data_IF_151254881581
#
_entry.id   IF_151254881581
#
_cell.length_a   1.000
_cell.length_b   1.000
_cell.length_c   1.000
_cell.angle_alpha   90.00
_cell.angle_beta   90.00
_cell.angle_gamma   90.00
#
_symmetry.space_group_name_H-M   'P 1'
#
loop_
_entity.id
_entity.type
_entity.pdbx_description
1 polymer ?
#
# COMPACT_ATOMS: atom_id res chain seq x y z
N UNK A 1 -16.28 6.89 -32.20
CA UNK A 1 -16.68 8.30 -31.69
C UNK A 1 -15.96 8.12 -30.30
N UNK A 2 -14.72 8.39 -29.50
CA UNK A 2 -14.20 8.52 -28.60
C UNK A 2 -14.83 9.08 -27.77
N UNK A 3 -15.92 8.30 -26.68
CA UNK A 3 -16.28 9.51 -25.30
C UNK A 3 -15.53 8.40 -24.18
N UNK A 4 -15.15 9.40 -23.64
CA UNK A 4 -14.55 9.33 -22.10
C UNK A 4 -15.61 9.40 -21.54
N UNK A 5 -15.80 8.67 -20.45
CA UNK A 5 -16.75 8.73 -19.50
C UNK A 5 -15.82 9.05 -17.83
N UNK A 6 -15.19 9.39 -17.72
CA UNK A 6 -14.71 10.19 -16.55
C UNK A 6 -15.62 10.23 -15.58
N UNK A 7 -15.32 9.32 -14.45
CA UNK A 7 -15.89 8.92 -12.76
C UNK A 7 -15.20 8.98 -11.97
N UNK A 8 -15.34 9.81 -10.85
CA UNK A 8 -14.64 9.95 -9.47
C UNK A 8 -15.37 9.96 -8.58
N UNK A 9 -15.31 8.66 -7.70
CA UNK A 9 -15.83 8.75 -6.36
C UNK A 9 -15.33 8.93 -5.31
N UNK A 10 -15.78 9.33 -4.16
CA UNK A 10 -14.70 9.36 -3.24
C UNK A 10 -16.09 8.01 -2.39
N UNK A 11 -14.92 7.30 -2.16
CA UNK A 11 -15.40 5.65 -1.44
C UNK A 11 -15.23 6.09 -0.10
N UNK A 12 -16.63 5.50 0.60
CA UNK A 12 -16.60 5.33 1.93
C UNK A 12 -15.35 4.54 2.68
N UNK A 13 -15.22 4.48 3.54
CA UNK A 13 -14.41 3.62 4.27
C UNK A 13 -14.67 2.02 3.82
N UNK A 14 -13.61 1.77 3.27
CA UNK A 14 -13.11 -0.02 2.90
C UNK A 14 -13.08 -0.50 3.83
N UNK A 15 -12.71 -0.30 4.89
CA UNK A 15 -12.35 -1.12 6.06
C UNK A 15 -12.17 -0.36 7.38
N UNK A 16 -12.51 -0.81 9.03
CA UNK A 16 -11.94 -0.57 10.23
C UNK A 16 -10.32 -0.03 9.70
N UNK A 17 -10.36 1.52 10.36
CA UNK A 17 -8.87 1.63 10.49
C UNK A 17 -8.18 2.48 8.89
N UNK A 18 -8.73 2.90 7.77
CA UNK A 18 -8.48 3.11 6.74
C UNK A 18 -9.01 4.80 6.87
N UNK A 19 -7.99 5.77 6.25
CA UNK A 19 -8.69 7.14 6.82
C UNK A 19 -8.22 7.38 4.95
N UNK A 20 -9.39 8.12 4.71
CA UNK A 20 -9.66 8.04 3.14
C UNK A 20 -9.57 7.24 1.95
N UNK A 21 -9.94 7.21 1.03
CA UNK A 21 -9.40 6.17 -0.45
C UNK A 21 -9.95 6.91 -1.46
N UNK A 22 -9.62 7.63 -2.77
CA UNK A 22 -9.40 7.27 -4.19
C UNK A 22 -9.58 6.14 -4.68
N UNK A 23 -11.34 6.55 -5.62
CA UNK A 23 -11.23 5.51 -6.85
C UNK A 23 -11.22 6.32 -7.69
N UNK A 24 -10.25 6.33 -8.73
CA UNK A 24 -10.36 6.66 -10.08
C UNK A 24 -10.19 5.93 -10.88
N UNK A 25 -11.38 6.45 -12.41
CA UNK A 25 -11.79 5.28 -13.08
C UNK A 25 -11.90 6.08 -14.13
N UNK A 26 -11.64 5.02 -15.03
CA UNK A 26 -12.15 5.45 -16.44
C UNK A 26 -12.58 4.71 -17.31
N UNK A 27 -13.91 4.83 -17.87
CA UNK A 27 -14.67 4.21 -19.28
C UNK A 27 -14.46 4.39 -20.41
N UNK A 28 -14.45 3.79 -20.60
CA UNK A 28 -14.61 4.51 -22.69
C UNK A 28 -15.44 2.84 -23.27
N UNK A 29 -16.66 3.90 -24.47
CA UNK A 29 -16.98 3.12 -25.30
C UNK A 29 -16.09 2.81 -26.46
N UNK A 30 -15.47 1.83 -26.44
CA UNK A 30 -14.49 1.23 -27.57
C UNK A 30 -14.77 0.42 -29.09
N UNK A 31 -16.58 -0.11 -28.43
CA UNK A 31 -17.10 -0.40 -29.76
C UNK A 31 -18.59 -0.16 -29.99
N UNK A 32 -19.02 0.17 -31.49
CA UNK A 32 -20.11 0.96 -30.77
C UNK A 32 -20.61 0.53 -32.63
N UNK A 33 -21.86 -0.55 -32.79
CA UNK A 33 -22.04 -0.93 -33.72
C UNK A 33 -23.97 -1.25 -33.87
N UNK A 34 -24.65 -0.50 -35.16
CA UNK A 34 -25.87 -0.80 -34.69
C UNK A 34 -26.14 -1.42 -36.34
N UNK A 35 -27.15 -2.32 -36.37
CA UNK A 35 -27.80 -2.97 -37.34
C UNK A 35 -29.34 -2.74 -37.40
N UNK A 36 -30.01 -2.61 -38.52
CA UNK A 36 -31.29 -2.83 -38.97
C UNK A 36 -31.86 -3.33 -39.88
N UNK A 37 -32.45 -4.51 -39.20
CA UNK A 37 -33.02 -5.21 -39.54
C UNK A 37 -34.18 -5.25 -40.02
N UNK A 38 -35.00 -6.64 -41.20
CA UNK A 38 -35.88 -6.37 -41.95
C UNK A 38 -37.19 -7.04 -40.99
N UNK A 39 -38.15 -5.72 -40.72
CA UNK A 39 -39.35 -5.85 -39.83
C UNK A 39 -38.92 -5.16 -38.56
N UNK A 40 -38.22 -3.55 -38.80
CA UNK A 40 -38.25 -2.92 -37.37
C UNK A 40 -37.15 -3.48 -36.53
N UNK A 41 -36.42 -4.40 -36.61
CA UNK A 41 -35.65 -4.87 -35.35
C UNK A 41 -34.43 -3.80 -35.47
N UNK A 42 -33.68 -3.34 -34.49
CA UNK A 42 -32.68 -2.87 -34.68
C UNK A 42 -31.66 -3.36 -33.39
N UNK A 43 -30.36 -3.81 -34.16
CA UNK A 43 -29.67 -4.35 -33.03
C UNK A 43 -28.44 -3.64 -32.94
N UNK A 44 -27.85 -3.86 -31.90
CA UNK A 44 -26.54 -2.73 -31.08
C UNK A 44 -25.90 -3.59 -30.56
N UNK A 45 -25.02 -3.65 -30.85
CA UNK A 45 -23.67 -4.02 -29.93
C UNK A 45 -22.67 -2.57 -29.47
N UNK A 46 -22.45 -2.93 -28.26
CA UNK A 46 -21.41 -1.93 -27.74
C UNK A 46 -20.73 -2.67 -26.48
N UNK A 47 -19.27 -2.21 -27.14
CA UNK A 47 -17.95 -2.28 -26.16
C UNK A 47 -17.43 -1.56 -25.25
N UNK A 48 -17.49 -1.60 -23.96
CA UNK A 48 -17.00 -1.02 -22.88
C UNK A 48 -15.83 -1.11 -22.48
N UNK A 49 -14.68 -0.63 -22.54
CA UNK A 49 -13.46 -0.80 -21.54
C UNK A 49 -13.50 -0.08 -20.27
N UNK A 50 -13.41 -0.43 -19.29
CA UNK A 50 -13.18 -0.05 -18.03
C UNK A 50 -12.34 0.01 -16.91
N UNK A 51 -11.22 0.88 -16.75
CA UNK A 51 -10.03 0.88 -15.74
C UNK A 51 -10.00 1.82 -14.43
N UNK A 52 -9.87 0.73 -13.40
CA UNK A 52 -10.09 1.42 -11.87
C UNK A 52 -8.81 1.38 -11.18
N UNK A 53 -8.06 2.35 -10.71
CA UNK A 53 -7.10 2.47 -9.42
C UNK A 53 -7.92 2.56 -8.18
N UNK A 54 -7.50 1.73 -6.85
CA UNK A 54 -7.74 2.10 -6.00
C UNK A 54 -6.84 2.49 -5.29
N UNK A 55 -6.52 3.96 -4.30
CA UNK A 55 -5.35 4.37 -3.26
C UNK A 55 -6.13 4.20 -2.20
N UNK A 56 -5.94 3.30 -1.35
CA UNK A 56 -5.94 3.40 0.26
C UNK A 56 -5.00 3.72 0.97
N UNK A 57 -5.18 4.67 1.91
CA UNK A 57 -4.47 5.02 2.92
C UNK A 57 -4.63 4.69 4.22
N UNK A 58 -3.56 4.06 5.19
CA UNK A 58 -3.67 3.54 6.49
C UNK A 58 -2.35 4.55 7.12
N UNK A 59 -3.05 5.29 8.01
CA UNK A 59 -2.28 6.11 9.11
C UNK A 59 -1.18 5.21 10.40
N UNK A 60 0.13 4.59 10.43
CA UNK A 60 0.18 4.51 11.61
C UNK A 60 1.37 5.35 12.24
N UNK A 61 0.64 5.47 13.43
CA UNK A 61 1.67 6.38 14.51
C UNK A 61 2.38 5.90 15.11
N UNK A 62 3.89 5.22 14.71
CA UNK A 62 4.92 3.97 15.55
C UNK A 62 5.98 4.84 15.82
N UNK A 63 6.44 5.58 16.46
CA UNK A 63 7.75 6.38 16.87
C UNK A 63 7.14 7.95 17.50
N UNK A 64 7.36 7.49 19.06
CA UNK A 64 7.03 7.96 20.04
C UNK A 64 8.00 9.23 20.07
N UNK A 65 9.10 9.55 19.92
CA UNK A 65 10.39 10.17 19.51
C UNK A 65 11.55 9.42 18.65
N UNK A 66 12.42 10.11 17.94
CA UNK A 66 13.61 9.96 17.74
C UNK A 66 14.59 10.69 17.89
N UNK A 67 15.69 10.23 18.64
CA UNK A 67 16.32 11.16 19.35
C UNK A 67 17.78 10.70 18.62
N UNK A 68 17.84 11.74 17.68
CA UNK A 68 19.09 11.15 16.44
C UNK A 68 20.01 12.28 17.74
N UNK A 69 21.09 11.93 18.39
CA UNK A 69 22.39 12.19 18.11
C UNK A 69 23.35 12.67 16.57
N UNK A 70 24.12 13.59 16.89
CA UNK A 70 24.42 14.25 15.52
C UNK A 70 25.99 13.37 15.73
N UNK A 71 26.20 12.29 15.09
CA UNK A 71 27.60 11.30 14.96
C UNK A 71 29.13 12.31 14.80
N UNK A 72 29.53 12.76 15.61
CA UNK A 72 30.70 13.23 15.50
C UNK A 72 31.62 12.58 14.61
N UNK A 73 32.50 13.46 13.93
CA UNK A 73 33.06 13.04 12.78
C UNK A 73 34.13 11.41 12.44
N UNK A 74 33.47 11.08 11.18
CA UNK A 74 34.11 9.67 10.44
C UNK A 74 33.57 8.38 11.21
N UNK A 75 32.04 8.69 11.61
CA UNK A 75 31.70 7.21 11.88
C UNK A 75 31.20 6.90 10.87
N UNK A 76 31.06 5.28 10.58
CA UNK A 76 30.44 4.68 9.30
C UNK A 76 29.13 5.05 9.13
N UNK A 77 28.38 5.45 7.75
CA UNK A 77 27.05 6.02 7.83
C UNK A 77 26.02 4.41 7.97
N UNK A 78 25.78 4.87 9.16
CA UNK A 78 24.55 4.14 9.56
C UNK A 78 23.67 4.33 9.20
N UNK A 79 23.19 3.61 8.31
CA UNK A 79 21.11 3.83 8.07
C UNK A 79 20.07 3.03 8.75
N UNK A 80 19.04 3.82 8.87
CA UNK A 80 17.77 2.80 9.23
C UNK A 80 16.79 2.60 8.37
N UNK A 81 16.25 1.73 8.74
CA UNK A 81 15.14 1.16 7.87
C UNK A 81 13.85 0.95 8.64
N UNK A 82 12.70 1.66 8.38
CA UNK A 82 11.28 1.66 8.77
C UNK A 82 10.47 0.92 8.32
N UNK A 83 10.92 -0.79 9.16
CA UNK A 83 9.73 -1.62 8.46
C UNK A 83 8.17 -2.13 8.64
N UNK A 84 7.27 -2.51 8.35
CA UNK A 84 6.32 -3.07 8.22
C UNK A 84 5.96 -3.95 8.30
N UNK A 85 5.84 -5.00 9.60
CA UNK A 85 6.28 -6.56 9.36
C UNK A 85 4.43 -7.33 9.03
N UNK A 86 4.62 -8.08 8.19
CA UNK A 86 3.23 -8.84 7.86
C UNK A 86 2.74 -9.51 8.93
N UNK A 87 1.63 -9.75 9.12
CA UNK A 87 0.57 -10.70 10.38
C UNK A 87 1.25 -11.80 9.96
N UNK A 88 2.20 -12.62 11.11
CA UNK A 88 2.62 -13.91 11.00
C UNK A 88 4.24 -13.99 10.59
N UNK A 89 4.67 -12.84 10.48
CA UNK A 89 6.43 -12.49 9.91
C UNK A 89 7.44 -12.68 10.74
N UNK A 90 8.79 -13.73 10.81
CA UNK A 90 9.09 -13.82 12.01
C UNK A 90 10.30 -12.77 12.52
N UNK A 91 11.11 -11.92 13.36
CA UNK A 91 12.39 -11.68 13.06
C UNK A 91 13.46 -12.33 12.97
N UNK A 92 13.43 -13.36 12.46
CA UNK A 92 14.42 -14.04 11.57
C UNK A 92 14.35 -14.00 10.17
N UNK A 93 13.10 -13.90 9.42
CA UNK A 93 12.97 -13.65 8.08
C UNK A 93 13.57 -12.36 7.88
N UNK A 94 13.20 -11.05 8.69
CA UNK A 94 13.21 -10.06 8.67
C UNK A 94 14.78 -9.70 8.61
N UNK A 95 15.42 -10.25 9.65
CA UNK A 95 17.08 -10.12 9.69
C UNK A 95 17.82 -10.62 8.56
N UNK A 96 17.66 -11.87 8.43
CA UNK A 96 17.59 -12.42 6.66
C UNK A 96 17.48 -11.56 5.73
N UNK A 97 16.07 -11.19 5.31
CA UNK A 97 16.16 -10.43 4.62
C UNK A 97 16.99 -8.86 4.40
N UNK A 98 17.15 -8.31 5.66
CA UNK A 98 17.82 -7.05 5.66
C UNK A 98 19.20 -6.79 6.25
N UNK A 99 19.90 -8.75 6.27
CA UNK A 99 21.56 -8.69 6.67
C UNK A 99 21.75 -8.28 7.88
N UNK A 100 20.35 -8.22 9.12
CA UNK A 100 20.51 -7.88 10.59
C UNK A 100 20.54 -8.90 11.47
N UNK A 101 21.55 -8.63 12.12
CA UNK A 101 21.00 -10.01 13.51
C UNK A 101 20.21 -9.39 14.29
N UNK A 102 19.23 -10.90 14.35
CA UNK A 102 18.01 -10.75 15.17
C UNK A 102 18.42 -9.54 16.99
N UNK A 103 19.84 -10.12 17.50
CA UNK A 103 20.06 -9.29 18.54
C UNK A 103 19.88 -7.90 18.30
N UNK A 104 20.47 -7.09 17.01
CA UNK A 104 20.20 -5.73 16.99
C UNK A 104 18.69 -5.18 16.62
N UNK A 105 18.20 -6.21 15.65
CA UNK A 105 16.71 -5.69 15.74
C UNK A 105 15.81 -5.53 17.45
N UNK A 106 16.30 -6.62 17.61
CA UNK A 106 15.55 -6.72 19.42
C UNK A 106 16.33 -5.23 20.18
N UNK A 107 17.49 -4.82 20.40
CA UNK A 107 17.55 -3.94 20.69
C UNK A 107 17.08 -2.55 20.31
N UNK A 108 17.31 -1.94 18.98
CA UNK A 108 16.92 -0.82 18.52
C UNK A 108 15.38 -0.79 19.11
N UNK A 109 14.95 -2.23 18.86
CA UNK A 109 12.99 -2.11 19.15
C UNK A 109 12.58 -2.04 20.25
N UNK A 110 13.56 -2.27 21.19
CA UNK A 110 13.74 -1.94 22.87
C UNK A 110 12.23 -4.04 23.12
N UNK A 111 12.63 -4.71 22.38
CA UNK A 111 12.12 -5.67 22.18
C UNK A 111 12.22 -6.95 23.72
N UNK A 112 11.42 -7.77 24.56
CA UNK A 112 11.37 -8.34 25.44
C UNK A 112 11.96 -9.52 24.86
N UNK A 113 11.36 -10.14 24.00
CA UNK A 113 12.04 -11.33 23.23
C UNK A 113 11.91 -11.23 21.82
N UNK A 114 12.34 -12.69 21.12
CA UNK A 114 12.75 -12.60 19.37
C UNK A 114 11.14 -12.26 18.94
N UNK A 115 10.20 -12.54 19.59
CA UNK A 115 8.85 -12.24 18.94
C UNK A 115 8.62 -10.84 19.01
N UNK A 116 7.55 -10.84 17.76
CA UNK A 116 7.06 -9.30 17.30
C UNK A 116 5.51 -9.09 18.03
N UNK A 117 5.25 -8.33 18.93
CA UNK A 117 4.27 -8.17 19.77
C UNK A 117 3.18 -7.76 18.67
N UNK A 118 1.97 -8.68 18.96
CA UNK A 118 0.73 -8.39 18.24
C UNK A 118 0.39 -7.13 18.30
N UNK A 119 0.72 -5.66 19.17
CA UNK A 119 0.19 -4.01 19.20
C UNK A 119 1.67 -3.45 18.06
N UNK A 120 2.65 -4.19 17.73
CA UNK A 120 3.52 -3.92 16.99
C UNK A 120 3.51 -3.81 15.67
N UNK A 121 3.35 -2.18 15.25
CA UNK A 121 2.68 -2.29 13.84
C UNK A 121 4.12 -2.02 12.89
N UNK A 122 5.55 -1.40 13.61
CA UNK A 122 6.76 -1.09 13.09
C UNK A 122 7.96 -1.38 13.41
N UNK A 123 8.60 -1.89 12.90
CA UNK A 123 9.96 -2.38 13.55
C UNK A 123 11.16 -1.27 12.77
N UNK A 124 12.27 -0.97 13.92
CA UNK A 124 13.52 0.00 13.23
C UNK A 124 14.50 -0.87 12.83
N UNK A 125 15.06 -1.18 11.42
CA UNK A 125 15.92 -2.17 10.85
C UNK A 125 17.27 -0.96 11.08
N UNK A 126 18.32 -1.77 11.55
CA UNK A 126 19.64 -1.40 11.67
C UNK A 126 20.05 -1.42 10.44
N UNK A 127 21.42 -0.82 9.74
CA UNK A 127 22.32 -1.38 8.69
C UNK A 127 23.40 -0.89 8.51
#
# INVERSE_FOLDING_TARGET
LDQLFPFETACEQVGAGFEGGAFLGDCRLTEFSYQVGIGASITVEAKLSCRAVARVRKTYSTAAAIEVEPAGGNAPQRCLTLYYPVEGESLWEIGKRYTTPIREIVNVNMLESEEIPNNLKMLLIPR
#
